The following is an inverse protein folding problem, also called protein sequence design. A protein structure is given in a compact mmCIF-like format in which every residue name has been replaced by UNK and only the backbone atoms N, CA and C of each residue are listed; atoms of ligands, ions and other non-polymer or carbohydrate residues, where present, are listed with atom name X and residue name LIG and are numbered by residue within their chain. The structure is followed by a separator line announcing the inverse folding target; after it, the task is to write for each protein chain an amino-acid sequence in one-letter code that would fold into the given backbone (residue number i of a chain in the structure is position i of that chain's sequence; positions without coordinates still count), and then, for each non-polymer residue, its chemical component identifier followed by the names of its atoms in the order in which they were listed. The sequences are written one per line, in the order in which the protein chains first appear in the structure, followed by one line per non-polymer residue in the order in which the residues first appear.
data_IF_133981114755
#
_entry.id   IF_133981114755
#
_cell.length_a   1.000
_cell.length_b   1.000
_cell.length_c   1.000
_cell.angle_alpha   90.00
_cell.angle_beta   90.00
_cell.angle_gamma   90.00
#
_symmetry.space_group_name_H-M   'P 1'
#
loop_
_entity.id
_entity.type
_entity.pdbx_description
1 polymer ?
#
# COMPACT_ATOMS: atom_id res chain seq x y z
N UNK A 1 14.64 9.13 -0.32
CA UNK A 1 13.97 8.18 0.83
C UNK A 1 11.96 7.67 0.16
N UNK A 2 11.70 7.13 1.60
CA UNK A 2 10.34 6.87 0.55
C UNK A 2 9.21 6.65 1.47
N UNK A 3 8.19 7.34 1.31
CA UNK A 3 7.18 7.09 2.33
C UNK A 3 5.95 6.27 1.75
N UNK A 4 5.50 5.21 3.05
CA UNK A 4 4.35 4.96 2.50
C UNK A 4 2.83 5.33 3.26
N UNK A 5 1.85 5.43 2.68
CA UNK A 5 0.56 5.36 3.26
C UNK A 5 -0.29 4.93 3.06
N UNK A 6 -1.51 4.79 4.05
CA UNK A 6 -2.43 3.62 3.58
C UNK A 6 -3.90 4.66 4.78
N UNK A 7 -4.75 4.25 3.43
CA UNK A 7 -6.45 4.40 3.80
C UNK A 7 -7.16 3.30 3.73
N UNK A 8 -8.21 2.84 5.02
CA UNK A 8 -9.09 1.65 5.26
C UNK A 8 -10.35 2.26 5.42
N UNK A 9 -11.31 1.75 4.77
CA UNK A 9 -12.71 2.28 5.80
C UNK A 9 -13.78 1.26 4.51
N UNK A 10 -14.59 0.86 5.47
CA UNK A 10 -15.60 0.11 4.69
C UNK A 10 -15.25 -0.95 3.89
N UNK A 11 -14.10 -1.53 3.92
CA UNK A 11 -13.41 -2.36 3.08
C UNK A 11 -12.83 -2.05 1.45
N UNK A 12 -12.53 -0.17 1.71
CA UNK A 12 -12.06 0.12 0.84
C UNK A 12 -9.95 0.12 1.08
N UNK A 13 -9.59 -0.37 0.95
CA UNK A 13 -7.39 -0.03 0.94
C UNK A 13 -7.56 0.45 -0.21
N UNK A 14 -6.65 1.43 0.10
CA UNK A 14 -5.91 2.34 -0.45
C UNK A 14 -4.39 2.31 -0.04
N UNK A 15 -3.09 1.53 -0.80
CA UNK A 15 -1.85 2.23 -0.36
C UNK A 15 -1.37 3.27 -1.13
N UNK A 16 -0.50 4.03 -0.76
CA UNK A 16 -0.19 5.72 -1.36
C UNK A 16 1.15 5.08 -1.08
N UNK A 17 2.62 5.91 -1.79
CA UNK A 17 3.56 5.70 -1.57
C UNK A 17 3.97 7.20 -2.42
N UNK A 18 5.27 7.47 -1.99
CA UNK A 18 5.57 8.87 -2.45
C UNK A 18 6.92 8.61 -1.86
N UNK A 19 8.22 8.79 -3.15
CA UNK A 19 9.89 8.45 -3.51
C UNK A 19 9.93 10.17 -3.16
N UNK A 20 10.99 10.67 -2.83
CA UNK A 20 11.61 11.76 -2.25
C UNK A 20 13.15 11.92 -3.03
N UNK A 21 13.37 13.36 -3.67
CA UNK A 21 14.50 13.21 -4.19
C UNK A 21 15.68 13.84 -3.57
N UNK A 22 17.19 13.90 -3.62
CA UNK A 22 18.00 14.20 -3.22
C UNK A 22 17.78 15.80 -2.25
N UNK A 23 17.09 16.76 -2.77
CA UNK A 23 16.15 17.61 -2.71
C UNK A 23 15.60 17.87 -1.46
N UNK A 24 14.89 16.45 -0.97
CA UNK A 24 13.96 16.43 -0.06
C UNK A 24 12.47 16.68 -0.92
N UNK A 25 12.28 17.43 -2.01
CA UNK A 25 10.79 17.07 -2.89
C UNK A 25 10.80 16.31 -3.40
N UNK A 26 9.20 15.66 -3.13
CA UNK A 26 8.37 14.69 -3.90
C UNK A 26 9.10 14.16 -5.43
N UNK A 27 9.04 13.75 -6.02
CA UNK A 27 9.63 13.16 -7.34
C UNK A 27 8.64 12.49 -7.79
N UNK A 28 7.61 11.24 -6.98
CA UNK A 28 7.00 10.79 -7.65
C UNK A 28 5.96 10.22 -6.44
N UNK A 29 4.78 10.33 -7.19
CA UNK A 29 3.51 9.74 -6.09
C UNK A 29 2.50 8.77 -6.79
N UNK A 30 2.34 7.55 -6.28
CA UNK A 30 1.38 6.79 -7.13
C UNK A 30 0.62 6.00 -5.74
N UNK A 31 -0.67 6.19 -5.86
CA UNK A 31 -1.48 5.58 -5.46
C UNK A 31 -1.95 3.69 -5.92
N UNK A 32 -1.90 3.16 -5.29
CA UNK A 32 -2.15 1.50 -5.38
C UNK A 32 -3.29 0.81 -4.46
N UNK A 33 -4.97 0.80 -4.94
CA UNK A 33 -6.12 0.36 -4.88
C UNK A 33 -5.68 -1.01 -4.71
N UNK A 34 -6.11 -1.56 -3.59
CA UNK A 34 -5.89 -2.98 -3.11
C UNK A 34 -7.17 -3.74 -2.40
N UNK A 35 -7.25 -4.99 -2.95
CA UNK A 35 -8.11 -5.69 -2.47
C UNK A 35 -8.12 -7.38 -2.46
N UNK A 36 -7.61 -7.53 -1.49
CA UNK A 36 -7.40 -8.88 -0.89
C UNK A 36 -8.01 -9.71 -1.54
N UNK A 37 -9.67 -9.77 -1.38
CA UNK A 37 -10.69 -10.69 -2.21
C UNK A 37 -10.32 -11.17 -3.71
N UNK A 38 -9.93 -9.98 -4.47
CA UNK A 38 -9.54 -10.67 -5.42
C UNK A 38 -8.68 -11.76 -5.91
N UNK A 39 -7.13 -11.88 -4.87
CA UNK A 39 -6.78 -13.04 -4.80
C UNK A 39 -7.17 -14.33 -4.55
N UNK A 40 -6.60 -15.44 -5.80
CA UNK A 40 -7.50 -16.46 -5.28
C UNK A 40 -7.31 -17.36 -3.94
N UNK A 41 -8.24 -18.08 -3.48
CA UNK A 41 -7.85 -18.63 -2.29
C UNK A 41 -6.80 -19.58 -1.95
N UNK A 42 -6.49 -20.20 -3.47
CA UNK A 42 -5.14 -21.11 -3.19
C UNK A 42 -3.83 -20.24 -3.00
N UNK A 43 -3.76 -19.17 -3.45
CA UNK A 43 -2.63 -18.30 -3.67
C UNK A 43 -2.87 -17.43 -2.50
N UNK A 44 -3.96 -16.99 -1.55
CA UNK A 44 -4.01 -16.04 -0.53
C UNK A 44 -3.03 -17.01 0.57
N UNK A 45 -2.26 -16.07 0.93
CA UNK A 45 -1.03 -16.07 1.93
C UNK A 45 -1.39 -15.08 3.14
N UNK A 46 -2.03 -15.69 4.21
CA UNK A 46 -2.00 -14.74 5.65
C UNK A 46 -1.33 -14.95 6.50
N UNK A 47 -0.36 -14.26 6.24
CA UNK A 47 0.98 -13.71 7.53
C UNK A 47 0.49 -13.45 8.58
N UNK A 48 0.94 -14.20 9.46
CA UNK A 48 0.76 -14.02 11.28
C UNK A 48 1.88 -12.98 11.62
N UNK A 49 1.84 -12.10 12.63
CA UNK A 49 3.00 -11.25 13.20
C UNK A 49 3.32 -12.65 14.11
N UNK A 50 4.40 -13.02 14.15
CA UNK A 50 4.90 -13.71 15.25
C UNK A 50 5.77 -12.95 15.80
N UNK A 51 6.33 -12.08 15.98
CA UNK A 51 7.32 -10.84 16.91
C UNK A 51 7.09 -9.36 16.44
N UNK A 52 7.04 -8.38 17.51
CA UNK A 52 6.95 -7.35 17.11
C UNK A 52 8.24 -6.48 15.70
N UNK A 53 8.73 -7.53 15.74
CA UNK A 53 9.95 -6.69 14.26
C UNK A 53 9.38 -7.37 13.21
N UNK A 54 8.54 -7.69 12.82
CA UNK A 54 8.19 -8.33 11.47
C UNK A 54 7.90 -7.17 10.28
N UNK A 55 8.30 -7.34 9.29
CA UNK A 55 8.22 -6.21 8.36
C UNK A 55 7.76 -7.01 7.08
N UNK A 56 6.89 -6.35 6.59
CA UNK A 56 6.39 -7.45 5.37
C UNK A 56 6.97 -6.34 4.31
N UNK A 57 7.31 -7.21 2.93
CA UNK A 57 7.98 -6.81 1.66
C UNK A 57 7.27 -6.27 1.02
N UNK A 58 7.67 -5.44 -0.03
CA UNK A 58 7.37 -4.65 -0.93
C UNK A 58 8.16 -4.50 -2.31
N UNK A 59 8.14 -5.65 -3.42
CA UNK A 59 8.53 -5.57 -4.82
C UNK A 59 8.04 -4.17 -5.87
N UNK A 60 8.85 -3.83 -6.06
CA UNK A 60 8.66 -2.48 -6.84
C UNK A 60 9.39 -2.67 -8.36
N UNK A 61 8.24 -3.08 -8.72
CA UNK A 61 9.09 -3.39 -10.50
C UNK A 61 8.94 -2.29 -11.61
N UNK A 62 9.36 -1.71 -11.98
CA UNK A 62 9.24 -0.60 -12.80
C UNK A 62 9.68 -1.45 -14.44
N UNK A 63 8.53 -1.27 -15.60
CA UNK A 63 8.75 -2.36 -16.71
C UNK A 63 8.50 -1.24 -17.75
N UNK A 64 9.29 -0.81 -18.98
CA UNK A 64 9.11 -0.36 -20.22
C UNK A 64 7.61 -0.73 -21.05
N UNK A 65 7.44 -0.06 -21.91
CA UNK A 65 7.28 -0.05 -22.70
C UNK A 65 6.49 -1.55 -23.95
N UNK A 66 7.87 -2.29 -23.49
CA UNK A 66 8.29 -3.38 -24.00
C UNK A 66 7.92 -4.82 -23.11
N UNK A 67 7.19 -4.05 -21.99
CA UNK A 67 7.11 -5.27 -20.59
C UNK A 67 8.45 -5.39 -20.21
N UNK A 68 9.59 -4.94 -20.52
CA UNK A 68 10.72 -5.13 -19.99
C UNK A 68 11.06 -4.34 -18.44
N UNK A 69 11.95 -5.47 -17.27
CA UNK A 69 11.82 -5.04 -16.40
C UNK A 69 13.09 -3.73 -16.46
N UNK A 70 13.09 -2.48 -15.87
CA UNK A 70 13.95 -1.68 -16.32
C UNK A 70 14.79 -1.04 -14.54
N UNK A 71 14.06 -1.15 -13.68
CA UNK A 71 13.69 -1.33 -12.32
C UNK A 71 13.28 -2.16 -11.03
N UNK A 72 14.69 -3.17 -10.00
CA UNK A 72 14.02 -3.88 -9.47
C UNK A 72 14.02 -3.31 -8.00
N UNK A 73 13.14 -2.57 -7.27
CA UNK A 73 13.43 -2.48 -6.08
C UNK A 73 12.54 -3.62 -4.57
N UNK A 74 13.63 -3.19 -3.67
CA UNK A 74 13.05 -4.00 -2.58
C UNK A 74 12.78 -2.81 -1.26
N UNK A 75 11.64 -2.46 -0.96
CA UNK A 75 11.30 -2.06 0.31
C UNK A 75 10.47 -2.88 1.21
N UNK A 76 10.83 -2.20 2.47
CA UNK A 76 9.78 -2.65 4.20
C UNK A 76 8.69 -1.85 4.38
N UNK A 77 7.74 -2.40 4.79
CA UNK A 77 6.62 -1.65 5.36
C UNK A 77 7.27 -1.94 6.65
N UNK A 78 7.51 -0.74 7.75
CA UNK A 78 7.76 -0.78 9.20
C UNK A 78 7.05 -1.33 10.80
N UNK A 79 7.34 -1.89 10.94
CA UNK A 79 6.54 -2.98 11.61
C UNK A 79 4.72 -2.74 12.21
N UNK A 80 4.58 -1.26 12.46
CA UNK A 80 3.47 -0.36 12.50
C UNK A 80 2.33 -0.38 11.20
N UNK A 81 3.15 -0.32 10.25
CA UNK A 81 2.87 -0.50 9.15
C UNK A 81 2.17 -2.12 8.61
N UNK A 82 3.08 -2.24 8.82
CA UNK A 82 2.43 -4.10 8.63
C UNK A 82 1.33 -4.44 9.60
N UNK A 83 1.52 -4.13 11.00
CA UNK A 83 0.31 -4.90 11.56
C UNK A 83 -0.74 -3.70 11.28
N UNK A 84 -0.41 -2.53 10.67
CA UNK A 84 -1.75 -1.93 10.30
C UNK A 84 -2.43 -2.19 8.65
N UNK A 85 -1.37 -2.71 7.78
CA UNK A 85 -2.16 -3.44 6.13
C UNK A 85 -2.62 -4.82 6.96
N UNK A 86 -1.88 -5.75 7.80
CA UNK A 86 -2.54 -7.12 8.35
C UNK A 86 -3.75 -7.36 8.68
N UNK A 87 -3.95 -6.35 9.55
CA UNK A 87 -5.13 -6.09 10.22
C UNK A 87 -6.56 -5.35 9.24
N UNK A 88 -6.19 -4.39 8.50
CA UNK A 88 -7.35 -4.30 7.40
C UNK A 88 -7.26 -5.11 6.36
N UNK A 89 -6.48 -6.27 6.43
CA UNK A 89 -6.76 -6.68 5.21
C UNK A 89 -7.38 -8.38 5.77
N UNK A 90 -7.24 -8.43 7.12
CA UNK A 90 -8.69 -9.48 7.38
C UNK A 90 -9.57 -8.96 7.85
N UNK A 91 -9.70 -7.74 8.00
CA UNK A 91 -11.02 -6.84 8.14
C UNK A 91 -11.62 -6.46 6.95
N UNK A 92 -10.80 -6.66 5.87
CA UNK A 92 -10.94 -6.40 4.55
C UNK A 92 -12.16 -8.39 3.88
N UNK A 93 -11.39 -8.85 4.51
CA UNK A 93 -12.13 -10.53 4.31
C UNK A 93 -13.34 -10.70 4.80
N UNK A 94 -13.92 -10.10 5.97
CA UNK A 94 -14.85 -10.37 6.20
C UNK A 94 -15.85 -9.42 6.21
N UNK A 95 -15.35 -8.00 5.98
CA UNK A 95 -16.39 -6.93 5.03
C UNK A 95 -17.25 -7.34 4.12
N UNK A 96 -18.50 -6.90 4.34
CA UNK A 96 -19.61 -7.73 3.20
C UNK A 96 -19.69 -6.26 2.15
N UNK A 97 -19.13 -4.72 2.35
CA UNK A 97 -19.35 -3.99 1.70
C UNK A 97 -17.75 -4.27 1.06
N UNK A 98 -18.22 -4.33 -0.27
CA UNK A 98 -16.72 -3.92 -1.44
C UNK A 98 -16.18 -2.76 -1.44
N UNK A 99 -16.35 -1.54 -0.69
CA UNK A 99 -15.81 -0.38 -0.61
C UNK A 99 -16.09 -0.09 -1.99
N UNK A 100 -15.99 -0.19 -3.00
CA UNK A 100 -16.42 0.77 -4.34
C UNK A 100 -16.89 2.66 -4.36
N UNK A 101 -17.91 2.76 -3.61
CA UNK A 101 -18.52 3.96 -3.47
C UNK A 101 -17.28 4.87 -2.69
N UNK A 102 -16.92 4.28 -1.31
CA UNK A 102 -15.50 4.88 -0.72
C UNK A 102 -14.17 4.96 -1.46
N UNK A 103 -13.56 3.94 -2.24
CA UNK A 103 -12.99 3.74 -3.27
C UNK A 103 -13.13 5.04 -4.62
N UNK A 104 -13.85 4.99 -4.82
CA UNK A 104 -14.80 6.05 -6.12
C UNK A 104 -14.55 6.95 -5.44
N UNK A 105 -14.97 7.75 -4.06
CA UNK A 105 -14.56 9.05 -3.34
C UNK A 105 -13.23 9.45 -3.62
N UNK A 106 -12.45 8.30 -3.08
CA UNK A 106 -10.86 8.86 -2.89
C UNK A 106 -10.39 9.15 -4.23
N UNK A 107 -10.65 8.34 -5.38
CA UNK A 107 -10.58 9.12 -6.42
C UNK A 107 -10.41 9.95 -7.07
N UNK A 108 -11.21 10.84 -6.85
CA UNK A 108 -11.42 12.05 -6.94
C UNK A 108 -10.43 12.79 -6.25
N UNK A 109 -9.99 12.72 -5.46
CA UNK A 109 -8.93 13.60 -4.81
C UNK A 109 -7.49 13.38 -5.44
N UNK A 110 -6.62 14.49 -5.64
CA UNK A 110 -4.85 14.45 -5.88
C UNK A 110 -4.67 13.56 -4.79
N UNK A 111 -3.42 12.62 -5.13
CA UNK A 111 -2.91 12.18 -3.97
C UNK A 111 -1.86 12.58 -3.28
N UNK A 112 -1.78 13.94 -3.24
CA UNK A 112 -1.27 14.63 -2.22
C UNK A 112 -1.86 15.07 -0.90
N UNK A 113 -3.52 15.17 -1.55
CA UNK A 113 -4.21 15.07 -0.21
C UNK A 113 -4.52 13.95 0.44
N UNK A 114 -4.35 12.71 -0.54
CA UNK A 114 -4.96 11.66 -0.05
C UNK A 114 -4.05 11.40 1.16
N UNK A 115 -2.60 11.70 1.05
CA UNK A 115 -1.20 11.19 1.80
C UNK A 115 -1.82 12.11 2.69
N UNK A 116 -2.07 13.01 3.18
CA UNK A 116 -2.63 13.66 3.98
C UNK A 116 -3.72 13.43 5.35
N UNK A 117 -4.50 12.24 4.41
CA UNK A 117 -5.87 12.05 4.86
C UNK A 117 -5.26 10.36 5.72
N UNK A 118 -4.65 9.92 5.27
CA UNK A 118 -3.89 8.73 5.70
C UNK A 118 -3.25 8.85 6.66
N UNK A 119 -2.78 7.64 7.52
CA UNK A 119 -1.83 7.52 8.39
C UNK A 119 -0.26 7.26 7.28
N UNK A 120 0.97 7.79 7.93
CA UNK A 120 1.53 7.42 6.60
C UNK A 120 3.12 7.19 7.54
N UNK A 121 4.15 6.46 6.60
CA UNK A 121 5.43 5.80 7.68
C UNK A 121 6.30 6.14 6.85
N UNK A 122 7.81 6.07 7.75
CA UNK A 122 8.88 5.99 6.29
C UNK A 122 9.36 4.43 6.01
N UNK A 123 9.27 3.91 5.19
CA UNK A 123 9.56 2.54 4.38
C UNK A 123 10.97 2.39 4.99
N UNK A 124 11.25 1.09 5.41
CA UNK A 124 12.88 0.28 4.83
C UNK A 124 12.90 0.17 4.00
N UNK A 125 14.69 0.47 3.49
CA UNK A 125 15.48 0.17 2.72
C UNK A 125 15.48 -1.13 2.44
#
# INVERSE_FOLDING_TARGET
MMIGGMLYEKGAMLLMFQFYGSNGKPLLSFDCPFDVRLIPKDKLQLHSIDNAEQRLAIEIHVVDENNTVRVLRYVTMPPDMTLAFLSSVQEQLVELNNGQSVMANWMKHPIDQLIKQGKTWTMGR
#
